data_IF_282222239805
#
_entry.id   IF_282222239805
#
_cell.length_a   1.000
_cell.length_b   1.000
_cell.length_c   1.000
_cell.angle_alpha   90.00
_cell.angle_beta   90.00
_cell.angle_gamma   90.00
#
_symmetry.space_group_name_H-M   'P 1'
#
loop_
_entity.id
_entity.type
_entity.pdbx_description
1 polymer ?
#
# COMPACT_ATOMS: atom_id res chain seq x y z
N UNK A 1 13.46 -14.43 -14.79
CA UNK A 1 14.08 -15.96 -14.90
C UNK A 1 14.36 -16.05 -15.91
N UNK A 2 13.21 -16.19 -16.91
CA UNK A 2 13.53 -16.86 -18.65
C UNK A 2 13.93 -15.82 -19.64
N UNK A 3 14.60 -14.21 -19.06
CA UNK A 3 15.49 -13.46 -19.32
C UNK A 3 17.02 -13.81 -19.35
N UNK A 4 17.06 -14.68 -18.01
CA UNK A 4 18.44 -14.89 -17.87
C UNK A 4 19.01 -16.37 -18.33
N UNK A 5 17.72 -17.13 -18.26
CA UNK A 5 17.85 -18.50 -19.08
C UNK A 5 17.79 -18.10 -20.37
N UNK A 6 17.48 -17.02 -21.50
CA UNK A 6 17.89 -16.92 -22.64
C UNK A 6 19.55 -16.98 -23.01
N UNK A 7 19.74 -15.88 -22.06
CA UNK A 7 20.79 -15.18 -21.47
C UNK A 7 22.37 -16.52 -21.73
N UNK A 8 21.86 -16.76 -20.78
CA UNK A 8 23.16 -18.22 -20.37
C UNK A 8 23.00 -19.70 -21.21
N UNK A 9 21.51 -19.95 -22.06
CA UNK A 9 21.21 -20.67 -22.61
C UNK A 9 21.12 -20.61 -24.13
N UNK A 10 21.39 -19.77 -24.67
CA UNK A 10 21.06 -19.00 -26.02
C UNK A 10 20.82 -19.90 -27.59
N UNK A 11 21.44 -21.44 -27.15
CA UNK A 11 21.37 -22.38 -28.29
C UNK A 11 20.43 -23.34 -27.33
N UNK A 12 19.37 -23.43 -26.50
CA UNK A 12 18.66 -24.41 -25.66
C UNK A 12 17.37 -23.46 -25.86
N UNK A 13 17.37 -22.03 -25.52
CA UNK A 13 15.77 -21.13 -25.85
C UNK A 13 15.67 -20.34 -27.43
N UNK A 14 14.72 -20.74 -27.86
CA UNK A 14 14.94 -19.41 -28.81
C UNK A 14 14.54 -18.00 -28.52
N UNK A 15 13.48 -18.39 -27.85
CA UNK A 15 12.86 -16.95 -27.70
C UNK A 15 12.37 -16.59 -25.91
N UNK A 16 12.05 -15.68 -25.22
CA UNK A 16 11.71 -15.62 -23.98
C UNK A 16 11.15 -14.04 -23.67
N UNK A 17 9.97 -14.41 -22.94
CA UNK A 17 9.11 -13.03 -23.01
C UNK A 17 8.97 -12.89 -21.31
N UNK A 18 9.70 -11.82 -20.61
CA UNK A 18 9.18 -11.66 -19.25
C UNK A 18 8.72 -10.62 -19.01
N UNK A 19 7.15 -10.84 -18.91
CA UNK A 19 6.34 -9.69 -18.67
C UNK A 19 6.86 -9.38 -16.65
N UNK A 20 6.82 -8.01 -16.26
CA UNK A 20 6.50 -7.77 -15.26
C UNK A 20 8.02 -8.26 -14.21
N UNK A 21 9.18 -9.07 -14.98
CA UNK A 21 10.08 -9.55 -14.39
C UNK A 21 10.99 -8.30 -13.74
N UNK A 22 11.81 -7.55 -12.97
CA UNK A 22 12.60 -6.81 -12.36
C UNK A 22 14.16 -7.61 -12.98
N UNK A 23 14.69 -7.45 -13.95
CA UNK A 23 16.31 -7.62 -15.05
C UNK A 23 17.16 -7.12 -13.86
N UNK A 24 17.35 -5.92 -13.31
CA UNK A 24 17.88 -5.52 -12.25
C UNK A 24 18.44 -6.26 -10.65
N UNK A 25 19.56 -6.88 -10.56
CA UNK A 25 19.54 -6.97 -9.14
C UNK A 25 19.40 -6.03 -8.18
N UNK A 26 18.61 -5.43 -7.62
CA UNK A 26 18.59 -4.50 -6.56
C UNK A 26 18.60 -4.71 -5.47
N UNK A 27 19.14 -4.22 -4.18
CA UNK A 27 18.71 -4.49 -2.52
C UNK A 27 17.86 -3.91 -2.11
N UNK A 28 17.74 -2.12 -2.23
CA UNK A 28 16.63 -1.50 -2.70
C UNK A 28 16.03 -1.04 -3.31
N UNK A 29 14.31 -0.97 -3.49
CA UNK A 29 13.50 -0.50 -5.19
C UNK A 29 12.93 0.83 -4.05
N UNK A 30 13.47 1.77 -4.15
CA UNK A 30 12.69 2.72 -3.72
C UNK A 30 12.21 3.66 -4.62
N UNK A 31 11.82 3.14 -6.02
CA UNK A 31 11.08 3.31 -6.82
C UNK A 31 9.61 2.32 -6.91
N UNK A 32 9.85 1.62 -6.13
CA UNK A 32 8.55 0.95 -6.04
C UNK A 32 7.46 2.07 -5.52
N UNK A 33 7.46 2.35 -4.73
CA UNK A 33 6.78 3.49 -3.91
C UNK A 33 6.66 5.05 -4.68
N UNK A 34 7.45 5.30 -5.75
CA UNK A 34 7.29 6.35 -6.40
C UNK A 34 6.36 6.04 -7.91
N UNK A 35 6.48 4.91 -8.46
CA UNK A 35 5.96 4.08 -8.92
C UNK A 35 3.99 3.85 -8.78
N UNK A 36 3.84 3.93 -7.37
CA UNK A 36 2.90 4.07 -7.14
C UNK A 36 1.91 5.30 -6.86
N UNK A 37 2.99 6.16 -6.33
CA UNK A 37 2.41 7.10 -6.31
C UNK A 37 2.43 8.27 -7.70
N UNK A 38 2.97 7.91 -8.68
CA UNK A 38 2.59 8.52 -10.33
C UNK A 38 1.41 7.86 -10.93
N UNK A 39 1.24 6.40 -10.39
CA UNK A 39 0.04 5.58 -10.76
C UNK A 39 -1.23 6.29 -10.21
N UNK A 40 -1.27 7.20 -8.85
CA UNK A 40 -2.06 7.32 -8.34
C UNK A 40 -2.22 8.88 -8.66
N UNK A 41 -1.12 9.62 -9.15
CA UNK A 41 -0.99 10.96 -9.27
C UNK A 41 -1.59 10.88 -10.65
N UNK A 42 -1.41 10.01 -12.01
CA UNK A 42 -1.76 10.39 -13.10
C UNK A 42 -2.98 9.70 -13.77
N UNK A 43 -3.53 8.63 -12.62
CA UNK A 43 -5.01 8.23 -13.13
C UNK A 43 -5.84 8.44 -12.00
N UNK A 44 -5.67 9.20 -10.97
CA UNK A 44 -6.31 9.49 -9.44
C UNK A 44 -6.75 11.47 -9.43
N UNK A 45 -5.90 12.23 -8.88
CA UNK A 45 -5.35 13.53 -8.16
C UNK A 45 -4.08 13.68 -7.91
N UNK A 46 -4.12 14.99 -7.73
CA UNK A 46 -3.10 15.57 -6.95
C UNK A 46 -3.83 15.40 -5.70
N UNK A 47 -5.10 15.88 -5.87
CA UNK A 47 -6.12 16.22 -4.49
C UNK A 47 -5.87 14.50 -3.90
N UNK A 48 -6.14 13.58 -4.43
CA UNK A 48 -6.10 12.35 -3.98
C UNK A 48 -4.65 11.68 -3.21
N UNK A 49 -3.60 12.65 -3.90
CA UNK A 49 -2.40 12.16 -3.00
C UNK A 49 -2.20 12.84 -1.71
N UNK A 50 -3.00 13.90 -1.59
CA UNK A 50 -2.79 15.00 -0.37
C UNK A 50 -4.14 14.67 0.53
N UNK A 51 -4.65 13.66 0.27
CA UNK A 51 -5.79 13.19 0.90
C UNK A 51 -5.35 12.16 1.63
N UNK A 52 -4.30 10.77 1.03
CA UNK A 52 -3.60 10.26 1.52
C UNK A 52 -2.56 10.23 2.57
N UNK A 53 -1.75 11.41 2.35
CA UNK A 53 -0.49 12.19 2.78
C UNK A 53 -1.33 12.51 4.39
N UNK A 54 -2.56 13.32 4.11
CA UNK A 54 -3.10 13.72 5.16
C UNK A 54 -3.42 12.91 6.31
N UNK A 55 -4.42 11.23 5.72
CA UNK A 55 -4.62 10.42 6.56
C UNK A 55 -2.97 9.66 7.16
N UNK A 56 -2.19 9.60 6.58
CA UNK A 56 -0.94 8.70 6.87
C UNK A 56 -0.35 9.86 8.02
N UNK A 57 -0.03 10.74 7.91
CA UNK A 57 0.46 12.15 8.74
C UNK A 57 -0.38 11.44 10.12
N UNK A 58 -2.16 11.94 9.64
CA UNK A 58 -2.48 11.76 10.97
C UNK A 58 -2.71 10.41 11.81
N UNK A 59 -2.28 9.57 11.05
CA UNK A 59 -2.11 8.27 11.87
C UNK A 59 -0.63 8.10 12.48
N UNK A 60 0.34 8.80 12.04
CA UNK A 60 1.27 8.91 12.57
C UNK A 60 1.24 9.54 13.81
N UNK A 61 0.49 10.69 14.11
CA UNK A 61 0.41 11.77 15.07
C UNK A 61 -0.40 10.46 16.06
N UNK A 62 -1.21 9.58 15.68
CA UNK A 62 -1.67 8.87 16.90
C UNK A 62 -1.44 7.92 17.34
N UNK A 63 -0.13 7.30 17.08
CA UNK A 63 0.68 6.36 17.26
C UNK A 63 1.55 6.68 18.30
N UNK A 64 1.80 8.02 18.07
CA UNK A 64 2.53 8.62 18.81
C UNK A 64 1.75 9.21 20.54
N UNK A 65 0.70 8.66 20.60
CA UNK A 65 -0.13 9.39 21.75
C UNK A 65 -0.68 8.16 22.53
N UNK A 66 -0.78 9.07 23.91
CA UNK A 66 -1.19 7.18 24.95
C UNK A 66 -1.95 6.39 24.86
N UNK A 67 -3.26 6.29 23.97
CA UNK A 67 -4.25 5.65 23.40
C UNK A 67 -4.02 5.37 22.31
N UNK A 68 -3.45 6.37 21.39
CA UNK A 68 -3.60 6.55 19.67
C UNK A 68 -3.50 5.38 18.84
N UNK A 69 -2.63 4.17 19.60
CA UNK A 69 -1.97 2.88 19.26
C UNK A 69 -3.28 2.01 19.25
N UNK A 70 -4.07 1.90 20.46
CA UNK A 70 -5.68 1.38 20.34
C UNK A 70 -6.57 1.92 19.61
N UNK A 71 -6.90 3.32 19.29
CA UNK A 71 -7.06 4.19 18.19
C UNK A 71 -7.23 3.33 17.03
N UNK A 72 -6.20 3.40 15.94
CA UNK A 72 -5.21 3.16 15.52
C UNK A 72 -5.67 1.38 14.66
N UNK A 73 -5.64 0.76 15.97
CA UNK A 73 -6.18 -1.00 15.58
C UNK A 73 -7.19 -0.94 15.68
N UNK A 74 -8.47 -0.44 16.17
CA UNK A 74 -9.55 0.03 15.51
C UNK A 74 -10.22 0.14 14.85
N UNK A 75 -9.61 1.52 13.81
CA UNK A 75 -10.18 2.47 12.91
C UNK A 75 -9.71 0.99 11.76
N UNK A 76 -8.52 0.55 11.59
CA UNK A 76 -7.73 -0.16 10.76
C UNK A 76 -8.46 -1.61 10.92
N UNK A 77 -9.31 -1.62 12.02
CA UNK A 77 -9.64 -3.60 12.41
C UNK A 77 -8.27 -4.09 12.25
N UNK A 78 -7.00 -4.16 12.84
CA UNK A 78 -6.04 -4.96 13.08
C UNK A 78 -6.04 -6.80 14.15
N UNK A 79 -5.64 -7.62 12.83
CA UNK A 79 -5.73 -8.52 13.99
C UNK A 79 -5.29 -8.79 15.03
N UNK A 80 -4.11 -8.20 15.96
CA UNK A 80 -3.73 -7.93 17.65
C UNK A 80 -3.74 -6.30 17.68
N UNK A 81 -3.47 -5.82 18.82
CA UNK A 81 -3.41 -4.08 19.03
C UNK A 81 -2.28 -3.73 18.31
N UNK A 82 -1.85 -2.65 18.17
CA UNK A 82 -0.37 -2.41 17.80
C UNK A 82 0.22 -1.90 18.81
N UNK A 83 1.60 -2.95 19.04
CA UNK A 83 2.28 -1.93 19.80
C UNK A 83 3.00 -0.72 19.39
N UNK A 84 3.05 0.41 19.90
CA UNK A 84 3.52 1.49 18.98
C UNK A 84 4.71 2.05 19.81
N UNK A 85 5.84 1.07 20.71
CA UNK A 85 6.74 1.09 21.14
C UNK A 85 7.67 0.22 20.31
N UNK A 86 6.83 -1.32 20.12
CA UNK A 86 7.91 -2.09 18.94
C UNK A 86 7.76 -1.11 17.27
N UNK A 87 8.78 -0.73 16.86
CA UNK A 87 8.87 -0.31 15.89
C UNK A 87 8.65 -1.19 14.42
N UNK A 88 9.30 -2.96 15.03
CA UNK A 88 8.32 -4.39 13.97
C UNK A 88 6.93 -4.57 14.07
N UNK A 89 6.33 -4.01 14.90
CA UNK A 89 4.67 -4.07 14.90
C UNK A 89 4.34 -2.76 14.01
N UNK A 90 4.63 -1.45 14.37
CA UNK A 90 4.73 -0.50 13.35
C UNK A 90 4.91 -0.64 12.02
N UNK A 91 6.08 -0.97 11.64
CA UNK A 91 6.25 -1.73 10.55
C UNK A 91 5.61 -2.37 9.67
N UNK A 92 5.39 -3.44 10.50
CA UNK A 92 4.18 -4.50 9.97
C UNK A 92 2.96 -4.32 9.46
N UNK A 93 2.37 -3.14 10.50
CA UNK A 93 1.03 -2.61 10.36
C UNK A 93 0.91 -1.52 9.28
N UNK A 94 2.04 -0.47 8.70
CA UNK A 94 2.45 -0.27 7.88
C UNK A 94 2.66 -0.92 6.45
N UNK A 95 3.31 -1.63 5.83
CA UNK A 95 3.72 -2.61 5.64
C UNK A 95 2.07 -3.59 4.99
N UNK A 96 1.17 -4.08 6.12
CA UNK A 96 -0.03 -4.90 5.11
C UNK A 96 -1.05 -4.01 5.46
N UNK A 97 -1.25 -3.23 5.79
CA UNK A 97 -2.18 -1.98 6.11
C UNK A 97 -2.17 -0.88 5.22
N UNK A 98 -1.25 -0.75 4.87
CA UNK A 98 -1.39 0.83 4.06
C UNK A 98 -0.36 0.04 2.42
N UNK A 99 0.92 -0.12 2.83
CA UNK A 99 1.96 -0.12 1.27
C UNK A 99 1.40 -1.44 0.60
N UNK A 100 0.67 -2.43 0.80
CA UNK A 100 0.36 -3.51 0.05
C UNK A 100 -0.73 -3.56 -0.68
N UNK A 101 -1.87 -2.47 0.15
CA UNK A 101 -3.32 -2.05 -0.52
C UNK A 101 -3.01 -1.40 -1.33
N UNK A 102 -2.18 -0.26 -1.50
CA UNK A 102 -2.02 0.69 -2.61
C UNK A 102 -0.82 0.17 -4.04
N UNK A 103 -0.41 -1.13 -3.23
CA UNK A 103 0.21 -1.51 -4.20
C UNK A 103 -0.79 -2.43 -5.00
N UNK A 104 -1.07 -3.39 -4.34
CA UNK A 104 -2.29 -4.16 -4.99
C UNK A 104 -3.30 -3.27 -5.92
N UNK A 105 -3.67 -2.29 -5.46
CA UNK A 105 -4.76 -0.96 -6.55
C UNK A 105 -3.77 -0.71 -7.76
N UNK A 106 -2.59 -0.60 -7.49
CA UNK A 106 -1.85 0.13 -8.92
C UNK A 106 -1.34 -1.44 -9.14
N UNK A 107 -0.86 -2.14 -9.00
CA UNK A 107 -0.91 -3.20 -9.92
C UNK A 107 -1.83 -4.43 -10.52
N UNK A 108 -2.91 -4.10 -10.28
CA UNK A 108 -3.96 -4.79 -10.70
C UNK A 108 -5.17 -3.86 -11.32
N UNK A 109 -5.25 -2.80 -11.05
CA UNK A 109 -6.40 -1.33 -11.57
C UNK A 109 -6.62 -2.09 -12.78
N UNK A 110 -7.95 -1.79 -13.08
CA UNK A 110 -8.62 -1.98 -14.47
C UNK A 110 -8.87 -0.16 -14.56
N UNK A 111 -9.23 0.30 -15.85
CA UNK A 111 -9.53 1.48 -16.36
C UNK A 111 -10.61 2.51 -15.33
N UNK A 112 -10.39 3.39 -14.58
CA UNK A 112 -10.98 4.19 -13.61
C UNK A 112 -11.08 3.58 -11.90
N UNK A 113 -10.92 2.49 -12.07
CA UNK A 113 -10.58 2.01 -10.82
C UNK A 113 -9.67 2.52 -9.60
N UNK A 114 -8.39 3.43 -9.87
CA UNK A 114 -7.57 4.42 -9.59
C UNK A 114 -8.30 5.55 -8.98
N UNK A 115 -9.27 6.29 -10.33
CA UNK A 115 -9.87 7.38 -10.13
C UNK A 115 -11.45 6.90 -8.55
N UNK A 116 -11.54 6.00 -8.85
CA UNK A 116 -13.05 5.80 -8.15
C UNK A 116 -12.52 5.65 -6.56
N UNK A 117 -10.99 4.64 -6.25
CA UNK A 117 -10.43 4.67 -5.22
C UNK A 117 -10.06 6.57 -4.70
N UNK A 118 -9.62 6.84 -5.27
CA UNK A 118 -9.33 8.99 -5.45
C UNK A 118 -10.87 9.01 -4.88
N UNK A 119 -11.93 9.25 -5.69
CA UNK A 119 -13.21 9.47 -5.40
C UNK A 119 -13.36 9.06 -3.90
N UNK A 120 -13.05 8.14 -2.97
CA UNK A 120 -13.41 7.46 -2.01
C UNK A 120 -12.51 7.68 -0.92
N UNK A 121 -11.33 8.22 -0.94
CA UNK A 121 -10.56 8.81 0.05
C UNK A 121 -10.54 10.24 -0.57
N UNK A 122 -11.12 10.86 -1.14
CA UNK A 122 -11.33 12.45 -1.25
C UNK A 122 -13.09 12.72 -0.59
N UNK A 123 -13.55 11.40 -0.22
CA UNK A 123 -14.61 11.99 0.15
C UNK A 123 -15.02 12.60 1.93
N UNK A 124 -14.95 13.86 1.34
CA UNK A 124 -14.81 14.72 2.95
C UNK A 124 -16.70 14.56 4.28
N UNK A 125 -17.39 13.07 3.61
CA UNK A 125 -18.48 13.56 4.87
C UNK A 125 -17.83 12.52 5.68
N UNK A 126 -16.41 11.95 5.74
CA UNK A 126 -15.59 11.63 6.93
C UNK A 126 -14.44 12.63 7.24
N UNK A 127 -14.53 13.68 8.22
CA UNK A 127 -13.96 14.50 8.61
C UNK A 127 -12.41 14.24 9.09
N UNK A 128 -12.42 12.98 10.07
CA UNK A 128 -11.16 12.42 10.12
C UNK A 128 -10.45 11.94 9.19
N UNK A 129 -8.98 12.15 8.24
CA UNK A 129 -8.58 11.83 7.37
C UNK A 129 -8.08 10.23 8.12
N UNK A 130 -8.09 10.26 8.98
CA UNK A 130 -6.87 9.05 9.41
C UNK A 130 -8.36 7.45 9.68
N UNK A 131 -9.52 8.32 9.69
CA UNK A 131 -10.59 7.41 9.80
C UNK A 131 -11.29 6.82 8.01
N UNK A 132 -10.70 8.52 7.54
CA UNK A 132 -11.66 7.96 5.84
C UNK A 132 -10.21 6.96 5.47
N UNK A 133 -8.78 7.06 5.55
CA UNK A 133 -8.45 5.91 4.70
C UNK A 133 -8.33 5.04 5.25
N UNK A 134 -8.94 4.36 6.88
CA UNK A 134 -8.96 3.29 7.51
C UNK A 134 -9.95 2.50 6.49
N UNK A 135 -11.34 3.59 6.44
CA UNK A 135 -12.15 2.68 5.91
C UNK A 135 -12.34 2.33 4.10
N UNK A 136 -11.50 3.01 3.62
CA UNK A 136 -11.26 2.61 2.61
C UNK A 136 -10.18 1.21 2.14
N UNK A 137 -9.26 1.51 3.32
CA UNK A 137 -8.40 -0.23 3.57
C UNK A 137 -9.16 -1.14 3.90
N UNK A 138 -9.63 -1.01 4.49
CA UNK A 138 -10.66 -2.16 5.32
C UNK A 138 -12.16 -2.93 4.88
N UNK A 139 -12.12 -1.72 3.46
CA UNK A 139 -13.23 -2.22 2.20
C UNK A 139 -12.35 -2.76 1.45
N UNK A 140 -11.57 -3.09 1.61
CA UNK A 140 -11.06 -3.68 0.06
C UNK A 140 -10.95 -5.62 0.49
N UNK A 141 -10.87 -5.89 -0.30
CA UNK A 141 -10.92 -7.16 -0.25
C UNK A 141 -9.56 -8.11 0.05
N UNK A 142 -9.34 -8.40 1.37
CA UNK A 142 -8.00 -9.08 2.17
C UNK A 142 -7.93 -10.57 2.04
N UNK A 143 -7.04 -10.88 1.77
CA UNK A 143 -6.83 -12.34 1.75
C UNK A 143 -7.11 -12.84 3.28
N UNK A 144 -6.99 -11.94 4.60
CA UNK A 144 -7.63 -12.35 5.97
C UNK A 144 -8.24 -10.93 6.32
N UNK A 145 -9.16 -11.85 7.09
CA UNK A 145 -10.24 -10.51 7.50
C UNK A 145 -9.86 -8.99 8.97
N UNK A 146 -8.55 -8.82 8.52
CA UNK A 146 -8.14 -8.33 9.54
C UNK A 146 -6.52 -8.05 8.96
N UNK A 147 -6.15 -6.52 9.37
CA UNK A 147 -5.10 -6.05 9.07
C UNK A 147 -3.89 -6.73 10.23
N UNK A 148 -2.72 -7.10 9.47
CA UNK A 148 -1.46 -8.04 10.22
C UNK A 148 -0.78 -6.34 10.83
N UNK A 149 -0.64 -6.49 12.24
CA UNK A 149 0.03 -5.43 12.83
C UNK A 149 1.29 -6.23 13.57
N UNK A 150 1.20 -7.54 13.89
CA UNK A 150 2.12 -8.37 14.84
C UNK A 150 3.52 -8.58 14.00
N UNK A 151 4.75 -8.55 14.40
CA UNK A 151 5.89 -9.38 13.65
C UNK A 151 6.05 -10.56 14.55
#
# INVERSE_FOLDING_TARGET
>A
MVTWMRLAYPHLVDAAFSDSGPLYAQEDFPEYLEVITEAIRSQGSEECLTSIQQGMERVVELLGTTNGANQVSQMFRTCSPIDASNALDVATFFWYGVTETFAYLVQYARPGQIAQACAALNNNTVSDPAQRLADWITSRPTTQPCVKSKY
#
